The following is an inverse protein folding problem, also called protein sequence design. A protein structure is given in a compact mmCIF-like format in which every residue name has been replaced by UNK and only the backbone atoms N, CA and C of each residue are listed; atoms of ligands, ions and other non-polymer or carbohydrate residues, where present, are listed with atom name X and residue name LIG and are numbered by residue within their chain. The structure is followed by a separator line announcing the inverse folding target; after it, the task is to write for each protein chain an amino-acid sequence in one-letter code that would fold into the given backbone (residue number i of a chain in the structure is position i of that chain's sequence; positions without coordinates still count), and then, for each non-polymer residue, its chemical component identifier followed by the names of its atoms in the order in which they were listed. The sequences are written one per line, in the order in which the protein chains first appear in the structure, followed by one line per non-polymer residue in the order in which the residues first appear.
data_IF_707695968883
#
_entry.id   IF_707695968883
#
_cell.length_a   1.000
_cell.length_b   1.000
_cell.length_c   1.000
_cell.angle_alpha   90.00
_cell.angle_beta   90.00
_cell.angle_gamma   90.00
#
_symmetry.space_group_name_H-M   'P 1'
#
loop_
_entity.id
_entity.type
_entity.pdbx_description
1 polymer ?
#
# COMPACT_ATOMS: atom_id res chain seq x y z
N UNK A 1 1.24 12.27 17.43
CA UNK A 1 -0.02 11.23 17.21
C UNK A 1 1.02 10.03 16.80
N UNK A 2 0.86 8.82 17.10
CA UNK A 2 1.55 7.27 16.80
C UNK A 2 1.52 7.29 15.39
N UNK A 3 3.16 6.88 15.01
CA UNK A 3 3.16 5.99 13.55
C UNK A 3 2.15 4.82 13.30
N UNK A 4 1.77 4.67 12.14
CA UNK A 4 0.60 3.69 11.66
C UNK A 4 1.98 2.50 12.01
N UNK A 5 1.36 1.44 12.62
CA UNK A 5 2.09 0.25 12.96
C UNK A 5 1.85 -0.96 11.71
N UNK A 6 2.82 -1.52 11.36
CA UNK A 6 2.84 -2.07 10.52
C UNK A 6 1.31 -2.88 10.47
N UNK A 7 0.73 -3.95 11.40
CA UNK A 7 -0.24 -4.37 12.05
C UNK A 7 -1.60 -3.26 11.18
N UNK A 8 -1.48 -1.76 11.87
CA UNK A 8 -2.54 -0.87 11.48
C UNK A 8 -2.86 -1.06 10.38
N UNK A 9 -1.61 -1.29 9.78
CA UNK A 9 -1.34 -0.76 8.01
C UNK A 9 -2.15 -1.84 7.58
N UNK A 10 -1.71 -2.63 7.93
CA UNK A 10 -2.35 -4.39 7.28
C UNK A 10 -3.81 -4.47 7.34
N UNK A 11 -4.18 -3.95 8.92
CA UNK A 11 -5.86 -4.04 9.05
C UNK A 11 -6.35 -2.50 7.89
N UNK A 12 -5.68 -1.88 8.29
CA UNK A 12 -6.46 -0.83 7.03
C UNK A 12 -6.56 -1.05 5.85
N UNK A 13 -5.27 -1.71 4.89
CA UNK A 13 -5.22 -2.20 3.79
C UNK A 13 -6.04 -3.18 3.62
N UNK A 14 -6.59 -4.50 4.28
CA UNK A 14 -7.00 -5.44 4.18
C UNK A 14 -8.79 -4.83 4.39
N UNK A 15 -9.13 -3.93 5.33
CA UNK A 15 -10.03 -3.08 5.54
C UNK A 15 -10.98 -2.00 3.85
N UNK A 16 -9.88 -1.73 3.63
CA UNK A 16 -9.78 -0.82 2.23
C UNK A 16 -10.06 -2.19 1.06
N UNK A 17 -9.54 -2.87 0.84
CA UNK A 17 -9.69 -4.41 -0.32
C UNK A 17 -10.51 -5.08 0.18
N UNK A 18 -10.83 -5.48 1.06
CA UNK A 18 -12.38 -5.82 1.38
C UNK A 18 -13.92 -5.70 1.32
N UNK A 19 -13.41 -3.98 1.10
CA UNK A 19 -14.83 -3.24 0.89
C UNK A 19 -14.41 -2.57 -0.75
N UNK A 20 -13.19 -3.24 -1.43
CA UNK A 20 -13.41 -2.39 -2.59
C UNK A 20 -14.31 -2.99 -4.35
N UNK A 21 -15.06 -2.46 -4.55
CA UNK A 21 -16.06 -2.70 -5.27
C UNK A 21 -17.23 -3.29 -4.41
N UNK A 22 -17.55 -3.86 -3.30
CA UNK A 22 -18.53 -4.48 -2.49
C UNK A 22 -17.98 -6.17 -2.68
N UNK A 23 -17.07 -6.26 -3.24
CA UNK A 23 -16.25 -7.90 -3.15
C UNK A 23 -16.10 -8.03 -1.80
N UNK A 24 -16.94 -8.92 -1.17
CA UNK A 24 -16.98 -9.47 -0.06
C UNK A 24 -15.61 -10.74 0.10
N UNK A 25 -13.86 -10.42 -0.18
CA UNK A 25 -13.34 -11.34 -0.33
C UNK A 25 -13.36 -12.37 1.40
N UNK A 26 -13.58 -13.29 1.01
CA UNK A 26 -14.28 -14.80 2.35
C UNK A 26 -12.90 -14.98 3.09
N UNK A 27 -11.78 -15.49 1.77
CA UNK A 27 -10.32 -15.55 2.45
C UNK A 27 -9.54 -14.13 3.24
N UNK A 28 -8.65 -15.20 4.10
CA UNK A 28 -8.28 -13.56 4.77
C UNK A 28 -7.01 -13.31 3.52
N UNK A 29 -6.86 -11.93 3.33
CA UNK A 29 -6.31 -10.83 2.70
C UNK A 29 -4.69 -10.65 4.22
N UNK A 30 -4.15 -11.61 3.32
CA UNK A 30 -2.62 -11.82 4.19
C UNK A 30 -1.20 -11.62 3.39
N UNK A 31 -1.10 -11.29 4.06
CA UNK A 31 0.64 -10.98 3.09
C UNK A 31 1.26 -11.75 2.05
N UNK A 32 0.83 -13.26 2.30
CA UNK A 32 0.69 -13.78 0.75
C UNK A 32 -0.43 -13.78 -0.67
N UNK A 33 -0.90 -13.23 -0.13
CA UNK A 33 -2.53 -13.16 -1.05
C UNK A 33 -1.52 -11.76 -2.38
N UNK A 34 -1.98 -12.46 -3.47
CA UNK A 34 -1.58 -11.94 -4.45
C UNK A 34 -2.68 -10.66 -5.41
N UNK A 35 -2.05 -9.88 -5.54
CA UNK A 35 -3.29 -8.75 -6.25
C UNK A 35 -3.48 -9.03 -7.08
N UNK A 36 -2.72 -9.28 -8.36
CA UNK A 36 -2.84 -9.98 -9.76
C UNK A 36 -3.55 -11.43 -9.91
N UNK A 37 -2.94 -11.86 -9.05
CA UNK A 37 -3.14 -13.47 -9.42
C UNK A 37 -4.04 -14.29 -8.48
N UNK A 38 -4.14 -14.04 -7.47
CA UNK A 38 -4.91 -14.47 -6.46
C UNK A 38 -6.47 -13.12 -6.26
N UNK A 39 -6.34 -12.10 -6.35
CA UNK A 39 -7.42 -11.32 -6.24
C UNK A 39 -7.86 -10.45 -7.57
N UNK A 40 -7.48 -11.43 -9.09
CA UNK A 40 -7.54 -11.11 -9.82
C UNK A 40 -7.81 -9.59 -10.51
N UNK A 41 -7.35 -8.57 -9.57
CA UNK A 41 -7.17 -6.91 -9.80
C UNK A 41 -6.74 -7.00 -11.03
N UNK A 42 -6.96 -5.82 -11.64
CA UNK A 42 -6.20 -4.87 -12.70
C UNK A 42 -5.26 -3.48 -12.64
N UNK A 43 -4.35 -3.07 -13.23
CA UNK A 43 -3.82 -2.44 -12.96
C UNK A 43 -4.16 -1.20 -12.82
N UNK A 44 -5.31 -1.00 -13.09
CA UNK A 44 -6.46 0.20 -12.97
C UNK A 44 -6.98 -0.07 -11.28
N UNK A 45 -6.86 -1.39 -10.92
CA UNK A 45 -7.25 -1.24 -9.30
C UNK A 45 -6.47 -1.21 -8.51
N UNK A 46 -5.05 -1.31 -8.66
CA UNK A 46 -4.04 -1.33 -7.72
C UNK A 46 -3.22 0.80 -7.97
N UNK A 47 -4.01 1.33 -8.85
CA UNK A 47 -3.85 2.88 -9.03
C UNK A 47 -5.14 3.58 -8.27
N UNK A 48 -6.38 2.94 -8.20
CA UNK A 48 -7.37 3.35 -7.79
C UNK A 48 -7.34 2.84 -5.89
N UNK A 49 -6.75 1.53 -5.82
CA UNK A 49 -7.00 1.69 -4.28
C UNK A 49 -5.07 2.69 -3.75
N UNK A 50 -4.18 2.72 -4.62
CA UNK A 50 -3.21 3.29 -4.38
C UNK A 50 -3.75 5.19 -3.74
N UNK A 51 -5.18 5.54 -4.94
CA UNK A 51 -5.70 6.62 -4.41
C UNK A 51 -6.16 6.43 -3.00
N UNK A 52 -7.41 5.52 -2.77
CA UNK A 52 -7.63 5.34 -1.88
C UNK A 52 -6.84 5.78 -0.54
N UNK A 53 -5.56 4.94 -0.79
CA UNK A 53 -5.05 5.27 0.52
C UNK A 53 -3.64 6.71 0.51
N UNK A 54 -4.05 7.00 -0.65
CA UNK A 54 -2.82 8.62 -0.36
C UNK A 54 -4.52 9.15 0.31
N UNK A 55 -5.66 9.29 -0.16
CA UNK A 55 -6.49 9.76 0.65
C UNK A 55 -7.25 9.57 1.73
N UNK A 56 -6.53 8.52 2.34
CA UNK A 56 -6.77 7.94 3.47
C UNK A 56 -5.99 8.56 4.61
N UNK A 57 -4.26 8.22 4.14
CA UNK A 57 -3.66 8.36 4.90
C UNK A 57 -3.16 10.14 4.72
N UNK A 58 -3.15 10.68 4.00
CA UNK A 58 -3.30 12.29 3.49
C UNK A 58 -1.75 12.76 2.62
N UNK A 59 -1.13 11.41 2.22
CA UNK A 59 0.31 11.56 2.10
C UNK A 59 0.35 10.94 0.26
N UNK A 60 1.28 11.86 -0.52
CA UNK A 60 1.14 11.20 -1.73
C UNK A 60 1.70 9.82 -1.75
N UNK A 61 1.65 9.14 -2.54
CA UNK A 61 2.26 7.40 -2.22
C UNK A 61 2.36 7.28 -3.81
N UNK A 62 3.98 6.81 -4.09
CA UNK A 62 4.27 6.42 -5.97
C UNK A 62 3.62 4.94 -5.73
N UNK A 63 2.61 4.94 -6.13
CA UNK A 63 2.33 3.71 -6.63
C UNK A 63 2.21 3.43 -8.32
N UNK A 64 2.82 4.56 -8.70
CA UNK A 64 2.70 4.49 -10.61
C UNK A 64 4.68 3.79 -10.48
N UNK A 65 5.20 4.47 -9.58
CA UNK A 65 6.74 3.80 -9.31
C UNK A 65 6.88 1.94 -8.92
N UNK A 66 5.74 1.32 -8.16
CA UNK A 66 5.81 0.44 -7.59
C UNK A 66 4.67 -0.71 -8.92
N UNK A 67 3.76 0.45 -9.93
CA UNK A 67 3.72 -0.34 -10.37
C UNK A 67 4.70 -0.43 -11.95
N UNK A 68 5.24 0.36 -12.14
CA UNK A 68 6.11 0.80 -13.12
C UNK A 68 7.11 -0.64 -12.77
N UNK A 69 7.77 -1.27 -11.79
CA UNK A 69 9.20 -1.96 -11.24
C UNK A 69 8.12 -3.21 -11.59
N UNK A 70 6.63 -3.61 -11.15
CA UNK A 70 6.03 -4.75 -10.93
C UNK A 70 5.86 -4.98 -12.70
N UNK A 71 6.06 -3.97 -13.58
CA UNK A 71 5.48 -3.84 -15.50
C UNK A 71 7.14 -4.42 -15.92
N UNK A 72 8.05 -4.34 -15.14
CA UNK A 72 9.33 -4.96 -15.58
C UNK A 72 9.89 -6.24 -14.88
N UNK A 73 9.23 -6.36 -14.11
CA UNK A 73 9.25 -8.05 -13.50
C UNK A 73 8.58 -9.09 -14.46
N UNK A 74 9.56 -10.19 -14.02
CA UNK A 74 8.47 -10.91 -14.90
C UNK A 74 7.23 -12.00 -14.27
N UNK A 75 7.27 -11.40 -13.11
CA UNK A 75 6.06 -11.59 -11.95
C UNK A 75 5.76 -10.34 -11.56
N UNK A 76 4.70 -9.93 -12.70
CA UNK A 76 3.87 -8.62 -12.20
C UNK A 76 2.77 -8.67 -11.17
N UNK A 77 2.68 -9.72 -10.48
CA UNK A 77 2.40 -10.10 -9.08
C UNK A 77 2.35 -8.82 -8.65
N UNK A 78 1.84 -8.18 -7.57
CA UNK A 78 2.06 -7.70 -6.57
C UNK A 78 1.61 -8.54 -5.22
N UNK A 79 2.33 -8.39 -4.23
CA UNK A 79 2.05 -9.02 -3.05
C UNK A 79 1.56 -7.94 -1.96
N UNK A 80 0.30 -8.61 -1.19
CA UNK A 80 -0.24 -7.08 -0.43
C UNK A 80 1.35 -6.90 1.71
N UNK A 81 1.62 -8.30 1.44
CA UNK A 81 3.06 -7.77 2.16
C UNK A 81 3.97 -7.30 1.35
N UNK A 82 4.33 -7.22 0.40
CA UNK A 82 5.14 -5.89 -0.23
C UNK A 82 4.18 -4.32 -0.65
N UNK A 83 3.11 -4.43 -0.51
CA UNK A 83 2.00 -3.15 -0.22
C UNK A 83 2.35 -2.35 1.13
N UNK A 84 1.93 -3.33 2.24
CA UNK A 84 2.34 -2.92 3.66
C UNK A 84 3.73 -2.64 3.99
N UNK A 85 4.62 -3.13 3.39
CA UNK A 85 6.21 -2.95 3.70
C UNK A 85 6.05 -1.64 2.80
N UNK A 86 6.01 -1.66 1.70
CA UNK A 86 5.53 -0.15 0.52
C UNK A 86 5.50 0.95 1.75
N UNK A 87 4.04 0.48 2.24
CA UNK A 87 3.09 2.01 3.03
C UNK A 87 4.31 1.87 4.04
N UNK A 88 4.35 0.88 5.34
CA UNK A 88 5.34 1.43 6.08
C UNK A 88 6.78 1.74 5.92
N UNK A 89 7.37 2.18 5.01
CA UNK A 89 9.06 2.74 4.68
C UNK A 89 8.10 3.93 4.38
N UNK A 90 7.01 4.16 3.73
CA UNK A 90 6.85 5.18 3.45
C UNK A 90 6.37 6.21 4.38
N UNK A 91 5.74 5.67 5.38
CA UNK A 91 4.73 6.90 6.40
C UNK A 91 5.48 6.31 7.66
N UNK A 92 6.63 5.79 7.86
CA UNK A 92 7.58 5.71 8.66
C UNK A 92 8.74 7.33 8.08
N UNK A 93 9.17 6.86 6.93
CA UNK A 93 10.26 7.43 6.20
C UNK A 93 9.55 9.10 6.21
N UNK A 94 8.13 9.16 6.54
CA UNK A 94 7.73 10.69 6.27
C UNK A 94 8.32 11.64 7.60
N UNK A 95 8.88 10.94 8.17
CA UNK A 95 9.51 12.22 9.32
C UNK A 95 11.02 12.93 9.07
N UNK A 96 11.72 12.78 7.80
CA UNK A 96 12.56 13.14 7.31
C UNK A 96 12.43 15.09 6.85
N UNK A 97 11.39 15.33 6.62
CA UNK A 97 11.64 17.07 7.02
C UNK A 97 11.95 18.00 7.99
N UNK A 98 12.65 17.43 8.78
CA UNK A 98 12.72 17.85 10.19
C UNK A 98 13.88 17.69 10.35
N UNK A 99 15.21 17.36 9.57
CA UNK A 99 16.25 17.40 9.81
C UNK A 99 17.17 18.88 9.90
N UNK A 100 16.64 19.41 11.18
CA UNK A 100 16.82 20.21 12.29
C UNK A 100 18.57 21.30 11.71
N UNK A 101 17.90 22.37 10.72
CA UNK A 101 18.76 23.35 10.83
C UNK A 101 18.67 24.42 11.92
N UNK A 102 19.32 23.81 13.11
CA UNK A 102 19.51 24.65 14.55
C UNK A 102 20.81 24.01 15.03
N UNK A 103 21.86 24.68 14.61
CA UNK A 103 23.21 24.65 16.17
C UNK A 103 24.30 25.61 16.04
N UNK A 104 24.04 26.61 17.08
CA UNK A 104 24.24 28.17 16.81
C UNK A 104 25.85 28.24 16.62
#
# INVERSE_FOLDING_TARGET
MSQPTQASIETDVAKILSNFEGREYSDAIGPETRFFADLGLASIDAVVLGEKLQDHYGRPLPFGDLMAELGQRTDRDLRIGELIDFLSKHLAGGNDSASNSQNA
#
